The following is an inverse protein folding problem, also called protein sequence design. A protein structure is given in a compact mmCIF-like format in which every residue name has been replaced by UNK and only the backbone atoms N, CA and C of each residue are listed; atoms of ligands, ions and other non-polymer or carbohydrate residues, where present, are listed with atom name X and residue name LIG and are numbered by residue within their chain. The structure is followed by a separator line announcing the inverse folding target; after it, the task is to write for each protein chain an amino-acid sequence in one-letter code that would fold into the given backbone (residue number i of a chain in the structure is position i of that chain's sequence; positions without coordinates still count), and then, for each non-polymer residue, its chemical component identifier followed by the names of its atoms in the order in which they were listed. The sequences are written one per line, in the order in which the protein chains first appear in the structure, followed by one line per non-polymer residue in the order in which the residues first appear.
data_IF_719696482961
#
_entry.id   IF_719696482961
#
_cell.length_a   1.000
_cell.length_b   1.000
_cell.length_c   1.000
_cell.angle_alpha   90.00
_cell.angle_beta   90.00
_cell.angle_gamma   90.00
#
_symmetry.space_group_name_H-M   'P 1'
#
loop_
_entity.id
_entity.type
_entity.pdbx_description
1 polymer ?
#
# COMPACT_ATOMS: atom_id res chain seq x y z
N UNK A 1 9.78 -24.54 18.93
CA UNK A 1 9.28 -24.59 17.59
C UNK A 1 9.70 -22.88 16.89
N UNK A 2 10.29 -22.29 16.64
CA UNK A 2 9.90 -21.64 15.80
C UNK A 2 9.02 -21.64 14.42
N UNK A 3 7.96 -20.73 14.80
CA UNK A 3 6.89 -20.29 13.59
C UNK A 3 8.13 -19.82 12.68
N UNK A 4 8.34 -20.42 11.28
CA UNK A 4 8.44 -19.61 10.19
C UNK A 4 7.37 -18.52 10.12
N UNK A 5 7.28 -17.29 10.51
CA UNK A 5 6.41 -16.62 9.91
C UNK A 5 6.16 -16.57 8.29
N UNK A 6 5.43 -17.26 7.40
CA UNK A 6 5.12 -17.08 5.79
C UNK A 6 5.03 -15.50 5.64
N UNK A 7 5.32 -15.41 4.52
CA UNK A 7 4.88 -14.28 3.45
C UNK A 7 4.39 -14.68 2.79
N UNK A 8 2.95 -13.72 2.24
CA UNK A 8 2.24 -14.24 1.48
C UNK A 8 1.94 -12.56 0.50
N UNK A 9 2.02 -13.04 -0.49
CA UNK A 9 2.17 -11.76 -1.79
C UNK A 9 0.66 -12.22 -2.22
N UNK A 10 0.06 -11.14 -2.27
CA UNK A 10 -0.87 -10.64 -3.25
C UNK A 10 -1.19 -9.61 -4.28
N UNK A 11 -1.07 -9.87 -5.54
CA UNK A 11 -0.85 -9.19 -6.36
C UNK A 11 -2.48 -8.80 -7.31
N UNK A 12 -2.28 -7.32 -6.94
CA UNK A 12 -3.37 -6.63 -7.32
C UNK A 12 -3.71 -6.38 -9.23
N UNK A 13 -4.50 -6.00 -9.36
CA UNK A 13 -4.54 -5.95 -11.19
C UNK A 13 -4.82 -4.43 -11.43
N UNK A 14 -4.83 -3.62 -10.64
CA UNK A 14 -5.56 -2.05 -10.39
C UNK A 14 -5.05 -1.97 -8.68
N UNK A 15 -5.08 -0.30 -9.00
CA UNK A 15 -4.67 0.14 -7.64
C UNK A 15 -6.48 0.50 -6.91
N UNK A 16 -7.51 0.69 -7.62
CA UNK A 16 -9.01 0.66 -7.16
C UNK A 16 -8.58 -0.33 -5.83
N UNK A 17 -8.70 -1.86 -6.46
CA UNK A 17 -8.46 -3.14 -5.72
C UNK A 17 -7.71 -3.47 -4.19
N UNK A 18 -6.12 -2.49 -4.69
CA UNK A 18 -5.59 -2.40 -3.46
C UNK A 18 -5.89 -1.70 -2.53
N UNK A 19 -5.62 -0.07 -2.93
CA UNK A 19 -6.50 1.13 -2.27
C UNK A 19 -8.05 0.66 -1.16
N UNK A 20 -8.61 -0.62 -1.82
CA UNK A 20 -10.03 -1.20 -1.20
C UNK A 20 -9.33 -1.80 -0.25
N UNK A 21 -8.08 -2.66 -0.34
CA UNK A 21 -7.26 -3.40 1.20
C UNK A 21 -7.02 -2.12 2.46
N UNK A 22 -6.48 -1.45 1.61
CA UNK A 22 -5.94 0.38 2.15
C UNK A 22 -7.39 0.80 3.32
N UNK A 23 -8.30 1.15 2.52
CA UNK A 23 -9.60 1.89 2.95
C UNK A 23 -10.16 0.96 4.22
N UNK A 24 -10.56 -0.53 3.69
CA UNK A 24 -10.88 -1.49 5.10
C UNK A 24 -9.87 -1.53 6.10
N UNK A 25 -8.57 -1.71 6.01
CA UNK A 25 -7.88 -1.68 6.94
C UNK A 25 -7.31 -0.68 8.02
N UNK A 26 -8.04 0.72 7.01
CA UNK A 26 -7.51 1.83 8.31
C UNK A 26 -8.25 2.11 8.94
N UNK A 27 -9.93 1.40 9.18
CA UNK A 27 -10.90 1.10 9.67
C UNK A 27 -11.03 0.48 10.97
N UNK A 28 -9.48 -0.35 10.87
CA UNK A 28 -9.44 -1.40 12.33
C UNK A 28 -9.26 -0.68 13.03
N UNK A 29 -9.63 -0.88 14.17
CA UNK A 29 -9.41 -0.67 16.16
C UNK A 29 -8.66 -0.51 15.90
N UNK A 30 -7.01 -1.48 15.81
CA UNK A 30 -5.66 -1.73 16.09
C UNK A 30 -5.01 -0.10 15.37
N UNK A 31 -5.72 0.61 14.95
CA UNK A 31 -5.45 2.09 14.50
C UNK A 31 -4.03 2.53 13.17
N UNK A 32 -3.32 1.59 13.08
CA UNK A 32 -2.63 1.54 12.10
C UNK A 32 -2.78 1.89 10.66
N UNK A 33 -2.27 2.89 10.28
CA UNK A 33 -2.81 3.59 8.69
C UNK A 33 -1.68 2.63 8.10
N UNK A 34 -1.83 1.77 6.57
CA UNK A 34 -0.90 1.02 5.89
C UNK A 34 -0.34 2.35 5.44
N UNK A 35 0.89 2.28 5.38
CA UNK A 35 1.65 2.80 4.85
C UNK A 35 2.19 2.32 3.55
N UNK A 36 2.13 3.66 1.78
CA UNK A 36 1.74 2.42 1.19
C UNK A 36 3.98 2.76 0.33
N UNK A 37 4.42 1.94 0.16
CA UNK A 37 6.00 1.79 -0.59
C UNK A 37 5.53 1.73 -1.89
N UNK A 38 6.86 2.19 -2.38
CA UNK A 38 7.16 2.37 -3.77
C UNK A 38 8.68 1.72 -3.83
N UNK A 39 9.02 0.98 -5.12
CA UNK A 39 10.26 0.03 -5.28
C UNK A 39 10.71 0.23 -6.31
N UNK A 40 11.88 0.51 -7.34
CA UNK A 40 12.36 0.08 -8.22
C UNK A 40 12.59 -1.81 -8.07
N UNK A 41 12.30 -2.24 -8.58
CA UNK A 41 12.95 -3.81 -8.29
C UNK A 41 12.46 -4.39 -9.81
N UNK A 42 14.21 -4.63 -10.43
CA UNK A 42 14.36 -5.36 -12.11
C UNK A 42 13.62 -4.97 -12.48
N UNK A 43 13.51 -3.20 -13.18
CA UNK A 43 12.94 -2.05 -13.79
C UNK A 43 11.57 -2.24 -13.40
N UNK A 44 11.16 -2.74 -12.64
CA UNK A 44 9.44 -2.62 -12.36
C UNK A 44 9.24 -1.80 -11.08
N UNK A 45 8.11 -1.07 -11.48
CA UNK A 45 7.70 -0.08 -10.28
C UNK A 45 6.64 -1.00 -9.54
N UNK A 46 7.07 -1.74 -8.51
CA UNK A 46 6.30 -1.93 -7.44
C UNK A 46 5.98 -1.68 -6.44
N UNK A 47 4.65 -1.19 -6.41
CA UNK A 47 3.99 0.01 -4.83
C UNK A 47 3.43 -1.06 -4.25
N UNK A 48 3.56 -1.05 -2.69
CA UNK A 48 2.88 -2.42 -1.52
C UNK A 48 2.71 -1.80 -0.48
N UNK A 49 2.20 -2.41 -0.18
CA UNK A 49 1.27 -1.98 1.93
C UNK A 49 1.81 -3.14 2.29
N UNK A 50 1.64 -3.64 3.64
CA UNK A 50 2.09 -4.87 4.24
C UNK A 50 0.83 -5.18 5.68
N UNK A 51 0.23 -6.19 5.84
CA UNK A 51 -0.71 -6.25 6.69
C UNK A 51 -0.26 -7.29 7.57
N UNK A 52 -0.35 -7.03 8.76
CA UNK A 52 0.17 -8.10 9.94
C UNK A 52 -1.27 -9.39 10.09
N UNK A 53 -0.44 -10.79 9.87
CA UNK A 53 -2.17 -11.27 10.42
C UNK A 53 -1.04 -12.41 11.32
N UNK A 54 -2.06 -12.88 12.27
CA UNK A 54 -1.82 -14.13 12.91
C UNK A 54 -0.72 -15.26 12.50
N UNK A 55 0.73 -15.54 12.76
CA UNK A 55 1.74 -16.52 12.20
C UNK A 55 2.06 -16.07 10.21
N UNK A 56 1.91 -14.76 10.38
CA UNK A 56 2.52 -14.16 9.10
C UNK A 56 2.38 -12.65 8.74
N UNK A 57 2.59 -12.37 7.34
CA UNK A 57 2.76 -10.77 6.60
C UNK A 57 1.98 -11.40 5.49
N UNK A 58 1.09 -10.42 5.79
CA UNK A 58 0.61 -10.17 3.93
C UNK A 58 1.04 -9.08 3.04
N UNK A 59 1.76 -9.02 1.98
CA UNK A 59 2.16 -8.28 1.22
C UNK A 59 1.32 -7.51 0.09
N UNK A 60 0.51 -7.01 0.30
CA UNK A 60 -0.45 -6.68 -0.39
C UNK A 60 0.54 -5.46 -2.07
N UNK A 61 0.35 -6.03 -3.64
CA UNK A 61 1.16 -5.37 -4.50
C UNK A 61 0.62 -5.36 -5.90
N UNK A 62 1.25 -4.03 -6.02
CA UNK A 62 0.96 -3.64 -7.78
C UNK A 62 2.15 -3.53 -8.40
N UNK A 63 1.90 -3.85 -9.92
CA UNK A 63 3.25 -3.70 -10.23
C UNK A 63 3.07 -2.89 -11.54
N UNK A 64 3.74 -1.44 -12.02
CA UNK A 64 3.31 -0.55 -12.61
C UNK A 64 4.83 -0.48 -13.90
N UNK A 65 4.55 0.14 -14.92
CA UNK A 65 5.55 0.35 -15.76
C UNK A 65 6.11 1.75 -15.16
N UNK A 66 5.16 2.79 -14.79
CA UNK A 66 5.10 3.74 -14.18
C UNK A 66 5.12 4.24 -13.17
N UNK A 67 6.36 5.18 -12.66
CA UNK A 67 6.65 5.76 -11.17
C UNK A 67 5.59 6.56 -10.49
N UNK A 68 4.87 6.13 -9.49
CA UNK A 68 4.18 6.97 -8.87
C UNK A 68 5.09 8.43 -8.71
N UNK A 69 4.30 9.04 -9.60
CA UNK A 69 4.90 10.83 -9.74
C UNK A 69 4.71 11.64 -8.65
N UNK A 70 3.36 11.69 -7.72
CA UNK A 70 3.09 12.11 -6.31
C UNK A 70 3.45 11.64 -5.27
N UNK A 71 3.42 12.28 -4.37
CA UNK A 71 3.61 12.01 -2.75
C UNK A 71 3.01 11.12 -1.95
N UNK A 72 1.18 11.67 -2.47
CA UNK A 72 0.50 10.97 -1.10
C UNK A 72 -1.27 10.33 -2.09
N UNK A 73 -1.86 9.53 -1.70
CA UNK A 73 -2.60 9.27 -2.43
C UNK A 73 -3.79 9.65 -1.60
N UNK A 74 -4.50 10.57 -2.15
CA UNK A 74 -6.19 10.67 -1.34
C UNK A 74 -7.36 10.13 -1.55
N UNK A 75 -7.34 9.18 -0.76
CA UNK A 75 -8.70 8.66 -0.79
C UNK A 75 -10.02 8.94 0.06
N UNK A 76 -10.88 8.90 -0.84
CA UNK A 76 -12.10 9.29 -0.32
C UNK A 76 -12.97 8.00 0.52
N UNK A 77 -13.02 8.63 1.68
CA UNK A 77 -13.70 7.48 3.19
C UNK A 77 -14.88 6.57 2.18
N UNK A 78 -15.65 7.18 2.22
CA UNK A 78 -17.33 7.29 1.57
C UNK A 78 -17.31 6.34 0.34
N UNK A 79 -16.54 6.88 -0.54
CA UNK A 79 -16.82 6.75 -2.17
C UNK A 79 -15.67 5.72 -2.57
N UNK A 80 -14.48 5.55 -1.67
CA UNK A 80 -13.22 4.58 -2.59
C UNK A 80 -12.44 5.60 -3.62
N UNK A 81 -13.15 6.29 -4.04
CA UNK A 81 -12.20 7.37 -5.15
C UNK A 81 -11.12 7.72 -5.18
N UNK A 82 -10.35 7.62 -5.23
CA UNK A 82 -8.97 8.43 -5.09
C UNK A 82 -8.18 9.08 -6.31
N UNK A 83 -7.53 9.87 -5.52
CA UNK A 83 -6.84 10.51 -6.75
C UNK A 83 -5.05 10.93 -6.04
N UNK A 84 -3.91 11.09 -7.27
CA UNK A 84 -2.45 11.20 -6.46
C UNK A 84 -2.71 12.30 -6.04
N UNK A 85 -1.76 12.63 -5.26
CA UNK A 85 -1.75 14.26 -4.83
C UNK A 85 0.06 14.51 -4.49
N UNK A 86 0.16 15.75 -4.22
CA UNK A 86 1.38 16.44 -4.10
C UNK A 86 1.51 16.68 -2.50
N UNK A 87 0.54 16.94 -2.00
CA UNK A 87 0.24 17.30 -0.10
C UNK A 87 -0.74 16.95 0.52
N UNK A 88 -0.75 16.65 1.57
CA UNK A 88 -2.81 16.75 2.25
C UNK A 88 -3.18 17.91 2.08
N UNK A 89 -4.46 17.63 1.62
CA UNK A 89 -5.45 18.57 1.81
C UNK A 89 -5.75 18.98 2.80
N UNK A 90 -7.37 19.78 3.03
CA UNK A 90 -8.46 19.65 3.86
C UNK A 90 -9.60 19.02 4.29
N UNK A 91 -9.55 18.16 3.45
CA UNK A 91 -11.04 17.22 3.63
C UNK A 91 -10.71 16.32 4.56
N UNK A 92 -11.60 16.19 5.26
CA UNK A 92 -11.74 15.38 6.46
C UNK A 92 -12.17 14.43 6.47
N UNK A 93 -12.61 13.83 5.07
CA UNK A 93 -13.18 12.82 4.77
C UNK A 93 -12.55 11.56 3.85
N UNK A 94 -10.96 12.46 3.87
CA UNK A 94 -10.33 11.64 2.77
C UNK A 94 -9.16 11.10 3.85
N UNK A 95 -8.85 10.64 3.72
CA UNK A 95 -7.33 9.89 3.67
C UNK A 95 -6.52 9.68 2.82
N UNK A 96 -5.28 10.26 3.65
CA UNK A 96 -4.15 10.82 2.96
C UNK A 96 -2.85 10.28 3.27
N UNK A 97 -3.08 9.29 1.67
CA UNK A 97 -1.95 7.58 2.24
C UNK A 97 -0.17 8.62 1.54
N UNK A 98 0.38 8.64 2.16
CA UNK A 98 2.07 8.86 2.00
C UNK A 98 2.44 7.65 0.69
N UNK A 99 2.88 7.90 -0.47
CA UNK A 99 4.10 6.90 -0.69
C UNK A 99 5.02 7.06 -0.79
N UNK A 100 6.14 5.91 0.15
CA UNK A 100 7.23 6.16 0.38
C UNK A 100 8.41 5.70 -0.85
N UNK A 101 8.97 6.09 -1.21
CA UNK A 101 10.17 5.50 -2.12
C UNK A 101 11.39 4.87 -1.43
N UNK A 102 11.10 3.81 -1.39
CA UNK A 102 12.35 2.56 -0.92
C UNK A 102 13.78 2.89 -1.47
N UNK A 103 14.78 2.91 -1.07
CA UNK A 103 16.01 2.89 -2.00
C UNK A 103 16.40 1.20 -2.11
N UNK A 104 15.86 0.41 -1.02
CA UNK A 104 16.36 -1.27 -0.59
C UNK A 104 15.53 -1.68 -0.01
N UNK A 105 14.88 -2.69 -0.19
CA UNK A 105 13.99 -3.65 0.48
C UNK A 105 14.82 -5.06 0.77
N UNK A 106 14.61 -5.60 1.36
CA UNK A 106 14.84 -7.61 1.61
C UNK A 106 13.61 -8.80 1.34
N UNK A 107 12.31 -8.05 0.96
CA UNK A 107 11.53 -8.63 -0.09
C UNK A 107 11.64 -8.73 -0.95
N UNK A 108 11.41 -9.75 -1.82
CA UNK A 108 11.44 -10.87 -2.77
C UNK A 108 10.08 -10.76 -3.44
N UNK A 109 9.64 -10.28 -4.27
CA UNK A 109 8.32 -9.75 -5.28
C UNK A 109 8.30 -11.15 -6.12
N UNK A 110 7.33 -12.08 -6.03
CA UNK A 110 7.57 -13.57 -6.83
C UNK A 110 6.80 -13.05 -8.70
#
# INVERSE_FOLDING_TARGET
MSTESSTTYLKYKNYDDLLKVILYSSQSVLGVVPLIYHINYNNLHVVFAQTGTIGGVIVHYIVSNDKPNKKFIELKRLSGEFNFVDKIGSDSMSLYIPILELEKSTLKFP
#
